data_IF_327517740369
#
_entry.id   IF_327517740369
#
_cell.length_a   1.000
_cell.length_b   1.000
_cell.length_c   1.000
_cell.angle_alpha   90.00
_cell.angle_beta   90.00
_cell.angle_gamma   90.00
#
_symmetry.space_group_name_H-M   'P 1'
#
loop_
_entity.id
_entity.type
_entity.pdbx_description
1 polymer ?
#
# COMPACT_ATOMS: atom_id res chain seq x y z
N UNK A 1 1.24 6.45 23.81
CA UNK A 1 0.49 6.62 23.00
C UNK A 1 -0.23 8.29 23.47
N UNK A 2 -0.55 9.28 22.62
CA UNK A 2 -1.12 10.49 22.80
C UNK A 2 -2.17 10.34 22.47
N UNK A 3 -3.18 11.11 22.97
CA UNK A 3 -4.55 10.97 22.20
C UNK A 3 -4.18 11.36 20.77
N UNK A 4 -5.18 11.22 20.10
CA UNK A 4 -5.32 11.62 18.49
C UNK A 4 -7.16 11.56 18.33
N UNK A 5 -7.95 12.23 17.33
CA UNK A 5 -8.85 11.94 16.75
C UNK A 5 -8.61 10.68 15.93
N UNK A 6 -10.17 10.21 15.48
CA UNK A 6 -10.42 9.15 14.21
C UNK A 6 -11.64 9.18 13.34
N UNK A 7 -11.45 9.29 12.56
CA UNK A 7 -12.30 9.57 11.18
C UNK A 7 -12.12 8.38 10.34
N UNK A 8 -13.34 7.62 9.45
CA UNK A 8 -13.16 6.46 8.78
C UNK A 8 -14.19 7.13 7.62
N UNK A 9 -13.90 7.52 6.74
CA UNK A 9 -14.75 7.95 5.36
C UNK A 9 -14.95 6.71 4.86
N UNK A 10 -16.55 6.68 4.29
CA UNK A 10 -16.85 6.16 3.43
C UNK A 10 -16.54 5.76 2.22
N UNK A 11 -16.08 6.95 1.80
CA UNK A 11 -15.53 7.22 0.16
C UNK A 11 -14.20 8.18 0.07
N UNK A 12 -13.48 7.89 -1.53
CA UNK A 12 -12.16 8.46 -1.54
C UNK A 12 -12.49 9.44 -1.71
N UNK A 13 -12.99 10.29 -2.18
CA UNK A 13 -12.99 11.45 -2.12
C UNK A 13 -13.36 12.13 -1.05
N UNK A 14 -14.23 11.38 0.15
CA UNK A 14 -14.10 12.29 1.29
C UNK A 14 -12.91 12.11 2.11
N UNK A 15 -11.75 10.79 2.11
CA UNK A 15 -10.81 10.79 2.25
C UNK A 15 -9.61 11.97 2.14
N UNK A 16 -9.16 12.25 0.69
CA UNK A 16 -8.44 12.93 0.13
C UNK A 16 -9.06 14.78 0.70
N UNK A 17 -10.28 15.30 0.72
CA UNK A 17 -11.15 16.08 0.92
C UNK A 17 -10.05 16.14 2.83
N UNK A 18 -10.29 15.33 3.39
CA UNK A 18 -10.52 15.02 4.61
C UNK A 18 -8.58 15.47 5.08
N UNK A 19 -8.19 14.58 4.40
CA UNK A 19 -6.42 14.90 4.31
C UNK A 19 -5.92 15.69 4.12
N UNK A 20 -6.42 16.54 3.00
CA UNK A 20 -6.05 17.51 2.41
C UNK A 20 -6.25 19.01 3.14
N UNK A 21 -7.56 19.47 3.49
CA UNK A 21 -7.93 19.97 5.35
C UNK A 21 -6.94 19.80 6.44
N UNK A 22 -6.89 18.67 6.60
CA UNK A 22 -6.31 18.52 7.72
C UNK A 22 -4.03 18.92 7.73
N UNK A 23 -3.79 18.43 6.68
CA UNK A 23 -2.42 18.42 6.20
C UNK A 23 -1.73 17.51 6.95
N UNK A 24 -0.09 18.18 7.39
CA UNK A 24 0.67 17.38 8.12
C UNK A 24 -0.19 17.23 9.64
N UNK A 25 -1.48 16.81 9.75
CA UNK A 25 -1.84 17.10 11.04
C UNK A 25 -2.73 15.81 11.17
N UNK A 26 -3.19 15.88 9.71
CA UNK A 26 -3.73 14.15 9.48
C UNK A 26 -2.70 12.94 9.03
N UNK A 27 -3.12 11.77 8.92
CA UNK A 27 -2.70 10.79 8.53
C UNK A 27 -3.56 9.92 7.86
N UNK A 28 -3.38 9.01 7.22
CA UNK A 28 -4.37 7.97 6.88
C UNK A 28 -3.58 6.53 7.10
N UNK A 29 -4.37 5.83 7.89
CA UNK A 29 -4.30 4.21 8.03
C UNK A 29 -5.35 3.25 7.36
N UNK A 30 -4.53 2.29 6.83
CA UNK A 30 -5.08 1.10 6.42
C UNK A 30 -4.95 -0.01 7.58
N UNK A 31 -4.07 -0.74 7.29
CA UNK A 31 -4.00 -2.11 8.11
C UNK A 31 -3.22 -1.65 9.68
N UNK A 32 -2.74 -0.45 9.54
CA UNK A 32 -2.04 -0.02 11.14
C UNK A 32 -1.06 -0.58 11.79
N UNK A 33 -0.58 -2.04 11.28
CA UNK A 33 0.90 -2.28 11.40
C UNK A 33 1.82 -1.88 11.66
N UNK A 34 2.31 -1.09 11.18
CA UNK A 34 3.60 0.18 11.30
C UNK A 34 2.84 0.98 11.68
N UNK A 35 2.51 2.25 11.48
CA UNK A 35 1.81 3.27 12.31
C UNK A 35 1.61 3.09 13.55
N UNK A 36 0.75 2.70 14.05
CA UNK A 36 0.26 1.92 15.39
C UNK A 36 1.36 1.77 16.11
N UNK A 37 2.55 0.63 15.70
CA UNK A 37 3.46 0.97 16.29
C UNK A 37 4.20 2.13 16.40
N UNK A 38 4.56 2.49 15.81
CA UNK A 38 5.37 3.94 15.27
C UNK A 38 4.91 5.03 16.15
N UNK A 39 3.46 5.28 16.43
CA UNK A 39 3.05 5.89 17.59
C UNK A 39 3.04 5.74 18.59
N UNK A 40 3.26 4.35 19.24
CA UNK A 40 2.87 3.63 20.51
C UNK A 40 4.51 4.07 21.20
N UNK A 41 5.48 3.67 20.32
CA UNK A 41 6.97 3.81 20.16
C UNK A 41 7.42 5.13 20.42
N UNK A 42 6.97 6.18 19.96
CA UNK A 42 7.59 7.57 19.59
C UNK A 42 8.55 7.46 18.50
N UNK A 43 8.11 6.62 17.55
CA UNK A 43 9.26 6.47 16.69
C UNK A 43 8.96 6.62 15.53
N UNK A 44 7.72 8.06 15.35
CA UNK A 44 7.04 8.37 13.83
C UNK A 44 7.84 9.23 13.14
N UNK A 45 8.06 8.97 12.24
CA UNK A 45 9.22 10.02 11.29
C UNK A 45 8.33 11.09 10.72
N UNK A 46 7.12 11.35 11.19
CA UNK A 46 6.10 12.48 10.86
C UNK A 46 5.59 12.85 11.93
N UNK A 47 4.98 14.72 11.69
CA UNK A 47 4.64 15.01 13.06
C UNK A 47 3.67 14.11 13.55
N UNK A 48 3.54 13.58 15.29
CA UNK A 48 2.69 12.78 15.89
C UNK A 48 1.08 13.42 15.12
N UNK A 49 0.14 12.84 14.86
CA UNK A 49 -1.15 13.18 14.26
C UNK A 49 -2.05 13.61 14.97
N UNK A 50 -2.49 14.43 14.66
CA UNK A 50 -3.75 15.28 15.60
C UNK A 50 -5.36 14.12 15.62
N UNK A 51 -5.92 14.11 13.99
CA UNK A 51 -6.40 13.17 13.52
C UNK A 51 -5.73 12.38 12.49
N UNK A 52 -5.92 10.32 12.73
CA UNK A 52 -6.15 9.64 12.16
C UNK A 52 -7.21 9.13 10.99
N UNK A 53 -7.06 9.19 9.59
CA UNK A 53 -7.85 8.96 8.97
C UNK A 53 -7.99 7.32 8.42
N UNK A 54 -9.07 6.95 8.77
CA UNK A 54 -9.24 4.87 8.38
C UNK A 54 -10.04 4.74 7.04
N UNK A 55 -8.99 4.06 6.49
CA UNK A 55 -9.05 4.15 4.69
C UNK A 55 -9.94 2.64 4.61
N UNK A 56 -10.66 1.41 5.72
CA UNK A 56 -10.64 0.34 5.63
C UNK A 56 -12.22 0.21 5.20
N UNK A 57 -13.07 1.54 5.56
CA UNK A 57 -14.53 1.53 4.61
C UNK A 57 -14.11 1.70 3.11
N UNK A 58 -12.97 2.53 2.47
CA UNK A 58 -13.41 2.59 1.05
C UNK A 58 -12.89 1.32 0.43
N UNK A 59 -14.33 0.75 -0.52
CA UNK A 59 -14.34 -0.46 -1.06
C UNK A 59 -13.47 0.09 -2.62
N UNK A 60 -13.37 1.09 -2.95
CA UNK A 60 -12.66 1.38 -4.37
C UNK A 60 -11.08 1.20 -3.96
N UNK A 61 -10.71 1.06 -3.06
CA UNK A 61 -9.54 0.44 -2.67
C UNK A 61 -8.68 -0.65 -2.53
N UNK A 62 -10.08 -1.62 -2.54
CA UNK A 62 -9.72 -3.04 -2.35
C UNK A 62 -10.00 -4.20 -2.72
N UNK A 63 -9.86 -5.14 -3.37
CA UNK A 63 -9.68 -6.30 -4.53
C UNK A 63 -8.16 -6.56 -4.98
N UNK A 64 -8.24 -7.44 -6.01
CA UNK A 64 -8.02 -7.79 -6.67
C UNK A 64 -8.39 -8.49 -8.14
N UNK A 65 -7.89 -7.66 -9.59
CA UNK A 65 -8.80 -7.55 -10.60
C UNK A 65 -7.36 -8.26 -11.58
N UNK A 66 -7.89 -8.87 -12.42
CA UNK A 66 -6.67 -9.37 -13.86
C UNK A 66 -7.55 -9.56 -14.96
N UNK A 67 -6.57 -9.07 -16.20
CA UNK A 67 -6.67 -9.21 -17.01
C UNK A 67 -5.51 -9.88 -18.03
N UNK A 68 -6.22 -11.09 -19.20
CA UNK A 68 -4.87 -11.15 -20.09
C UNK A 68 -4.41 -10.11 -21.16
N UNK A 69 -5.10 -8.67 -21.18
CA UNK A 69 -4.67 -7.40 -22.09
C UNK A 69 -4.42 -5.97 -20.73
N UNK A 70 -4.46 -6.07 -19.75
CA UNK A 70 -4.33 -4.95 -19.38
C UNK A 70 -2.86 -5.43 -17.82
N UNK A 71 -3.01 -6.68 -17.28
CA UNK A 71 -2.40 -7.20 -16.47
C UNK A 71 -2.78 -7.35 -14.99
N UNK A 72 -2.49 -7.34 -13.58
CA UNK A 72 -2.80 -7.37 -12.54
C UNK A 72 -3.21 -6.05 -12.09
N UNK A 73 -4.11 -5.78 -11.46
CA UNK A 73 -4.44 -4.32 -10.55
C UNK A 73 -4.93 -4.95 -9.26
N UNK A 74 -4.43 -4.30 -8.33
CA UNK A 74 -4.38 -4.66 -6.80
C UNK A 74 -4.71 -3.44 -6.14
N UNK A 75 -5.74 -3.19 -5.49
CA UNK A 75 -6.20 -1.96 -4.59
C UNK A 75 -5.04 -1.79 -3.38
N UNK A 76 -5.16 -0.51 -2.99
CA UNK A 76 -4.04 -0.41 -1.94
C UNK A 76 -4.07 -0.77 -0.45
N UNK A 77 -5.89 -0.44 -0.35
CA UNK A 77 -6.70 -1.98 0.79
C UNK A 77 -6.30 -3.30 0.85
N UNK A 78 -5.87 -3.82 -0.30
CA UNK A 78 -5.59 -5.60 -0.05
C UNK A 78 -4.78 -5.75 1.10
N UNK A 79 -5.36 -6.95 1.42
CA UNK A 79 -4.39 -7.73 2.23
C UNK A 79 -2.98 -8.61 2.16
N UNK A 80 -2.38 -8.74 2.55
CA UNK A 80 -1.25 -9.01 2.43
C UNK A 80 -1.85 -10.95 2.50
N UNK A 81 -2.59 -11.36 3.48
CA UNK A 81 -3.38 -12.94 3.66
C UNK A 81 -3.89 -12.99 1.67
N UNK A 82 -5.06 -12.25 1.38
CA UNK A 82 -5.55 -11.98 0.16
C UNK A 82 -4.28 -12.34 -0.76
N UNK A 83 -3.56 -11.47 -0.83
CA UNK A 83 -2.61 -11.51 -1.99
C UNK A 83 -1.65 -12.73 -2.25
N UNK A 84 -1.27 -13.41 -0.70
CA UNK A 84 -0.64 -14.21 -0.74
C UNK A 84 -1.39 -15.33 -1.22
N UNK A 85 -2.63 -15.70 -1.09
CA UNK A 85 -3.64 -16.56 -0.88
C UNK A 85 -4.23 -16.79 -2.41
N UNK A 86 -4.17 -15.42 -3.61
CA UNK A 86 -4.70 -15.43 -4.66
C UNK A 86 -4.13 -16.38 -5.81
N UNK A 87 -4.69 -16.96 -6.75
CA UNK A 87 -4.32 -18.33 -7.42
C UNK A 87 -3.39 -17.27 -8.73
N UNK A 88 -4.52 -16.49 -9.20
CA UNK A 88 -3.41 -15.55 -10.57
C UNK A 88 -2.00 -15.02 -9.85
N UNK A 89 -2.45 -14.81 -8.34
CA UNK A 89 -0.80 -14.05 -8.31
C UNK A 89 0.15 -15.10 -7.81
N UNK A 90 -0.21 -16.06 -7.13
CA UNK A 90 0.61 -17.80 -6.96
C UNK A 90 0.78 -18.01 -8.15
N UNK A 91 0.43 -18.12 -9.21
CA UNK A 91 0.79 -19.05 -10.28
C UNK A 91 1.64 -17.62 -11.35
N UNK A 92 0.87 -16.26 -11.76
CA UNK A 92 1.89 -15.62 -12.49
C UNK A 92 3.14 -14.96 -11.88
N UNK A 93 2.60 -14.23 -10.59
CA UNK A 93 3.51 -13.56 -9.91
C UNK A 93 3.94 -13.61 -8.40
N UNK A 94 4.50 -15.23 -8.65
CA UNK A 94 4.71 -16.07 -7.90
C UNK A 94 5.82 -15.46 -6.96
N UNK A 95 7.12 -14.49 -6.93
CA UNK A 95 7.85 -13.43 -6.17
C UNK A 95 7.00 -12.24 -5.39
N UNK A 96 5.94 -12.51 -5.71
CA UNK A 96 4.81 -11.02 -5.16
C UNK A 96 4.04 -11.82 -4.20
N UNK A 97 3.37 -13.48 -4.36
CA UNK A 97 2.42 -13.95 -3.55
C UNK A 97 3.94 -14.82 -2.20
N UNK A 98 5.05 -14.76 -2.76
CA UNK A 98 5.47 -15.30 -1.61
C UNK A 98 6.21 -14.35 -0.70
N UNK A 99 6.65 -13.20 -1.01
CA UNK A 99 6.90 -12.01 -0.50
C UNK A 99 5.88 -11.51 0.70
N UNK A 100 4.68 -11.63 0.03
CA UNK A 100 3.07 -11.72 1.14
C UNK A 100 3.18 -12.36 2.20
N UNK A 101 3.30 -13.60 1.72
CA UNK A 101 3.18 -14.90 2.40
C UNK A 101 4.63 -14.39 3.99
N UNK A 102 5.64 -13.72 3.60
CA UNK A 102 6.52 -13.37 4.76
C UNK A 102 6.33 -12.20 5.62
N UNK A 103 5.44 -11.53 5.17
CA UNK A 103 5.55 -10.20 5.92
C UNK A 103 4.68 -10.33 7.69
N UNK A 104 5.67 -10.55 8.26
CA UNK A 104 5.38 -10.49 10.02
C UNK A 104 4.73 -11.87 9.89
N UNK A 105 3.38 -12.00 10.79
CA UNK A 105 2.65 -13.03 10.94
C UNK A 105 1.22 -13.13 10.94
N UNK A 106 0.82 -14.27 10.90
CA UNK A 106 -0.53 -14.53 10.16
C UNK A 106 -1.73 -13.03 10.22
N UNK A 107 -1.54 -12.76 11.89
CA UNK A 107 -2.16 -11.60 12.37
C UNK A 107 -1.72 -10.03 11.09
N UNK A 108 -0.30 -9.98 11.24
CA UNK A 108 0.07 -8.78 10.20
C UNK A 108 -0.53 -8.92 9.15
N UNK A 109 -0.62 -10.23 8.48
CA UNK A 109 -1.18 -10.22 7.32
C UNK A 109 -1.98 -10.23 6.81
N UNK A 110 -3.28 -10.45 7.72
CA UNK A 110 -4.58 -10.02 7.71
C UNK A 110 -5.12 -8.55 7.96
N UNK A 111 -4.21 -8.01 8.66
CA UNK A 111 -4.58 -6.78 8.43
C UNK A 111 -3.78 -5.63 8.24
N UNK A 112 -2.05 -6.02 7.60
CA UNK A 112 -1.14 -5.51 6.59
C UNK A 112 -2.03 -5.37 5.49
N UNK A 113 -1.82 -3.81 4.71
CA UNK A 113 -2.33 -3.83 3.44
C UNK A 113 -1.02 -3.47 2.58
N UNK A 114 -1.27 -3.88 1.27
CA UNK A 114 -0.15 -3.96 0.19
C UNK A 114 0.26 -2.47 0.19
N UNK A 115 -0.86 -1.27 0.33
CA UNK A 115 -0.32 0.21 0.28
C UNK A 115 0.19 0.59 1.29
N UNK A 116 0.07 0.27 2.70
CA UNK A 116 0.58 0.42 3.55
C UNK A 116 2.29 0.46 3.45
N UNK A 117 2.14 -0.90 3.32
CA UNK A 117 3.33 -1.50 2.95
C UNK A 117 4.39 -0.81 2.18
N UNK A 118 3.62 -0.59 1.15
CA UNK A 118 5.06 0.26 0.46
C UNK A 118 4.63 1.74 0.64
N UNK A 119 3.68 2.20 1.03
CA UNK A 119 3.73 3.96 1.71
C UNK A 119 4.40 4.29 2.53
N UNK A 120 4.63 2.99 3.58
CA UNK A 120 6.21 3.17 4.96
C UNK A 120 6.83 3.12 4.26
N UNK A 121 7.74 2.64 3.14
CA UNK A 121 8.99 3.07 2.09
C UNK A 121 10.14 2.30 3.05
N UNK A 122 9.85 1.08 3.69
CA UNK A 122 11.32 0.51 4.32
C UNK A 122 11.87 0.07 3.73
N UNK A 123 12.93 0.33 3.80
CA UNK A 123 14.14 -0.64 3.17
C UNK A 123 13.96 -2.43 3.46
N UNK A 124 13.69 -3.06 3.99
CA UNK A 124 13.52 -4.25 4.39
C UNK A 124 11.74 -5.01 3.83
N UNK A 125 11.09 -4.17 3.06
CA UNK A 125 9.96 -4.32 2.53
C UNK A 125 10.00 -5.42 1.57
N UNK A 126 9.34 -6.99 1.97
CA UNK A 126 9.03 -7.80 1.50
C UNK A 126 8.35 -8.00 0.28
N UNK A 127 7.48 -7.25 0.02
CA UNK A 127 6.74 -7.13 -1.19
C UNK A 127 7.04 -6.04 -2.64
N UNK A 128 7.97 -5.13 -2.28
CA UNK A 128 8.53 -4.22 -2.66
C UNK A 128 9.84 -4.90 -4.01
N UNK A 129 10.44 -5.57 -3.84
CA UNK A 129 11.12 -5.82 -4.43
C UNK A 129 10.54 -7.30 -5.76
N UNK A 130 9.43 -7.83 -5.22
CA UNK A 130 8.78 -8.47 -6.23
C UNK A 130 7.74 -7.18 -7.02
N UNK A 131 7.48 -6.16 -6.93
CA UNK A 131 6.37 -5.78 -7.06
C UNK A 131 7.57 -4.74 -8.27
N UNK A 132 8.40 -4.23 -7.87
CA UNK A 132 9.74 -3.39 -8.83
C UNK A 132 10.91 -4.07 -10.13
N UNK A 133 10.39 -5.57 -9.67
CA UNK A 133 10.93 -6.66 -10.55
C UNK A 133 9.68 -6.96 -11.72
N UNK A 134 8.69 -6.71 -11.34
CA UNK A 134 7.34 -6.91 -11.96
C UNK A 134 6.98 -5.66 -12.88
N UNK A 135 7.76 -4.57 -12.80
CA UNK A 135 7.46 -3.25 -13.31
C UNK A 135 6.16 -2.63 -12.90
N UNK A 136 5.85 -2.80 -11.76
CA UNK A 136 4.54 -1.98 -10.93
C UNK A 136 4.61 -0.66 -11.24
N UNK A 137 3.33 0.00 -11.66
CA UNK A 137 3.24 0.98 -11.46
C UNK A 137 2.14 1.54 -10.59
N UNK A 138 2.83 3.08 -9.71
CA UNK A 138 1.48 3.38 -8.33
C UNK A 138 0.49 4.29 -9.30
N UNK A 139 -0.92 4.10 -8.72
CA UNK A 139 -1.43 4.69 -9.15
C UNK A 139 -2.37 5.77 -8.03
N UNK A 140 -1.75 6.92 -7.81
CA UNK A 140 -1.87 7.96 -7.01
C UNK A 140 -3.13 8.84 -7.67
N UNK A 141 -3.94 9.07 -6.29
CA UNK A 141 -5.08 9.77 -6.24
C UNK A 141 -4.85 11.43 -5.15
N UNK A 142 -5.76 11.84 -5.58
CA UNK A 142 -5.59 13.45 -4.45
C UNK A 142 -6.78 14.48 -5.39
N UNK A 143 -6.75 15.72 -5.07
CA UNK A 143 -7.81 16.63 -5.05
C UNK A 143 -7.35 16.90 -6.65
N UNK A 144 -6.42 16.68 -7.37
CA UNK A 144 -6.16 17.12 -8.83
C UNK A 144 -6.31 16.23 -9.57
N UNK A 145 -6.78 14.94 -9.31
CA UNK A 145 -7.40 13.62 -9.93
C UNK A 145 -6.42 12.67 -9.42
N UNK A 146 -6.52 11.89 -10.73
CA UNK A 146 -5.51 10.59 -11.02
C UNK A 146 -4.57 10.66 -11.74
N UNK A 147 -3.14 9.79 -11.34
CA UNK A 147 -1.84 10.29 -12.17
C UNK A 147 -1.38 8.51 -11.16
N UNK A 148 -0.49 7.82 -12.39
CA UNK A 148 0.09 6.94 -12.36
C UNK A 148 1.77 6.91 -12.89
N UNK A 149 2.73 6.69 -11.79
CA UNK A 149 3.57 6.67 -12.10
C UNK A 149 4.29 5.52 -11.88
N UNK A 150 5.69 4.49 -12.66
CA UNK A 150 6.08 3.55 -12.30
C UNK A 150 6.71 3.51 -10.94
N UNK A 151 6.92 2.61 -9.98
CA UNK A 151 7.10 2.07 -8.36
C UNK A 151 8.88 2.23 -8.30
N UNK A 152 9.60 2.59 -9.10
CA UNK A 152 10.90 3.04 -8.89
C UNK A 152 11.02 4.46 -8.92
N UNK A 153 9.54 5.34 -9.55
CA UNK A 153 9.91 6.62 -9.00
C UNK A 153 8.99 7.03 -7.61
N UNK A 154 8.55 5.83 -7.08
CA UNK A 154 7.31 6.41 -6.25
C UNK A 154 8.16 6.80 -4.86
N UNK A 155 9.11 6.18 -4.73
CA UNK A 155 10.17 6.15 -2.99
C UNK A 155 11.20 7.65 -3.38
N UNK A 156 11.05 8.31 -2.56
CA UNK A 156 12.11 9.73 -2.43
C UNK A 156 13.19 9.47 -1.07
N UNK A 157 13.32 8.17 -0.65
CA UNK A 157 14.31 7.46 0.22
C UNK A 157 13.61 6.81 1.37
N UNK A 158 14.16 6.28 2.21
CA UNK A 158 13.57 5.52 3.66
C UNK A 158 12.45 6.18 4.17
N UNK A 159 11.18 5.49 4.35
CA UNK A 159 10.41 6.31 4.93
C UNK A 159 9.93 7.40 4.39
N UNK A 160 9.93 7.51 3.07
CA UNK A 160 9.28 9.03 1.93
C UNK A 160 9.02 7.92 0.85
N UNK A 161 8.29 8.99 -0.03
CA UNK A 161 7.44 8.65 -1.09
C UNK A 161 6.88 10.08 -1.70
N UNK A 162 6.79 9.76 -2.95
CA UNK A 162 6.18 10.92 -3.93
C UNK A 162 4.91 11.59 -3.47
N UNK A 163 4.33 11.19 -2.20
CA UNK A 163 2.74 11.40 -1.71
C UNK A 163 2.92 12.97 -1.57
N UNK A 164 1.94 13.74 -2.30
CA UNK A 164 2.00 15.07 -1.42
C UNK A 164 0.70 14.90 -0.57
N UNK A 165 0.81 16.48 0.84
CA UNK A 165 -0.22 16.16 1.28
C UNK A 165 -1.86 15.96 0.70
N UNK A 166 -2.83 15.34 1.59
CA UNK A 166 -3.81 14.45 0.66
C UNK A 166 -4.12 13.72 -0.46
N UNK A 167 -2.92 13.39 -1.21
CA UNK A 167 -2.62 12.04 -1.95
C UNK A 167 -2.48 10.90 -1.41
N UNK A 168 -3.21 10.19 -1.84
CA UNK A 168 -3.43 8.67 -1.85
C UNK A 168 -2.41 7.56 -2.80
N UNK A 169 -2.22 6.89 -2.61
CA UNK A 169 -2.07 5.32 -3.07
C UNK A 169 -2.95 4.93 -3.35
N UNK A 170 -3.65 4.24 -4.48
CA UNK A 170 -5.17 3.77 -4.86
C UNK A 170 -5.35 2.54 -5.15
N UNK A 171 -4.08 1.90 -5.80
CA UNK A 171 -3.66 0.85 -6.38
C UNK A 171 -2.54 0.83 -6.94
N UNK A 172 -2.46 -0.38 -7.36
CA UNK A 172 -0.43 -0.95 -8.07
C UNK A 172 -1.37 -1.45 -9.35
N UNK A 173 -0.76 -1.31 -10.33
CA UNK A 173 -0.95 -1.98 -11.51
C UNK A 173 0.32 -2.85 -12.22
N UNK A 174 0.40 -3.79 -12.64
CA UNK A 174 1.63 -5.13 -12.94
C UNK A 174 1.31 -5.77 -14.37
N UNK A 175 2.07 -5.20 -15.60
CA UNK A 175 1.88 -5.84 -16.44
C UNK A 175 1.59 -7.74 -16.34
N UNK A 176 0.96 -7.78 -17.71
CA UNK A 176 1.55 -9.42 -17.72
C UNK A 176 2.43 -9.88 -17.99
N UNK A 177 2.99 -10.91 -17.36
CA UNK A 177 4.33 -11.62 -17.27
C UNK A 177 5.02 -12.06 -18.72
N UNK A 178 6.05 -11.99 -19.33
CA UNK A 178 5.97 -12.59 -20.31
C UNK A 178 6.10 -14.23 -20.35
N UNK A 179 5.54 -14.43 -21.48
CA UNK A 179 4.94 -15.99 -21.64
C UNK A 179 6.49 -16.52 -21.42
N UNK A 180 6.80 -18.06 -20.51
CA UNK A 180 7.71 -18.51 -20.12
C UNK A 180 8.98 -17.71 -18.92
N UNK A 181 8.41 -16.67 -18.74
CA UNK A 181 9.07 -16.21 -17.32
C UNK A 181 8.89 -16.88 -15.84
N UNK A 182 9.26 -17.05 -15.09
CA UNK A 182 9.20 -17.04 -13.82
C UNK A 182 9.76 -16.31 -12.94
N UNK A 183 9.14 -16.58 -11.41
CA UNK A 183 10.02 -15.58 -10.40
C UNK A 183 9.64 -16.47 -9.08
N UNK A 184 10.81 -16.03 -8.11
CA UNK A 184 10.78 -16.25 -6.86
C UNK A 184 11.45 -15.46 -6.04
N UNK A 185 10.47 -15.20 -4.22
CA UNK A 185 11.29 -14.34 -3.75
C UNK A 185 12.15 -14.95 -2.75
N UNK A 186 13.34 -14.30 -2.69
CA UNK A 186 14.26 -14.95 -1.52
C UNK A 186 14.86 -14.35 -0.54
N UNK A 187 14.86 -14.61 0.67
CA UNK A 187 15.15 -13.62 1.82
C UNK A 187 16.44 -14.40 2.55
N UNK A 188 17.18 -13.33 2.54
CA UNK A 188 18.41 -13.22 3.37
C UNK A 188 18.27 -12.71 4.67
#
# INVERSE_FOLDING_TARGET
MRPFGYHAPATLDEAIALLHELGETGRPIAGGTDIVVQMKEGLTRFPYPHMVVGLQRIKGLQGIEFSETEGLRIGAGTTMADIAAHEVIRTRYTALAEGADVVGSLQTMNMGTIGGNVCNAAPSADTVPALLAFEAEAVVVGRTGRRSAPLTEFFAGPGRTMLKPGELLAELRLPVPQAGSGSAYIRH
#
